data_IF_134341758907
#
_entry.id   IF_134341758907
#
_cell.length_a   1.000
_cell.length_b   1.000
_cell.length_c   1.000
_cell.angle_alpha   90.00
_cell.angle_beta   90.00
_cell.angle_gamma   90.00
#
_symmetry.space_group_name_H-M   'P 1'
#
loop_
_entity.id
_entity.type
_entity.pdbx_description
1 polymer ?
#
# COMPACT_ATOMS: atom_id res chain seq x y z
N UNK A 1 -19.71 -19.76 -5.36
CA UNK A 1 -20.21 -19.18 -6.57
C UNK A 1 -19.53 -18.68 -7.65
N UNK A 2 -20.08 -19.04 -8.66
CA UNK A 2 -19.06 -18.75 -9.65
C UNK A 2 -19.54 -17.16 -10.07
N UNK A 3 -18.61 -15.86 -10.26
CA UNK A 3 -19.08 -14.68 -10.33
C UNK A 3 -19.49 -14.31 -11.75
N UNK A 4 -20.22 -14.77 -12.34
CA UNK A 4 -20.92 -15.14 -13.62
C UNK A 4 -22.10 -14.22 -14.05
N UNK A 5 -22.43 -13.18 -14.92
CA UNK A 5 -23.43 -12.66 -15.10
C UNK A 5 -24.82 -12.59 -14.00
N UNK A 6 -25.32 -14.01 -14.15
CA UNK A 6 -26.25 -14.30 -13.03
C UNK A 6 -26.52 -14.67 -11.86
N UNK A 7 -25.21 -14.49 -11.38
CA UNK A 7 -24.54 -14.36 -9.72
C UNK A 7 -24.33 -12.75 -9.54
N UNK A 8 -24.30 -11.59 -10.76
CA UNK A 8 -24.34 -10.38 -10.41
C UNK A 8 -25.90 -9.79 -10.54
N UNK A 9 -26.99 -10.79 -11.71
CA UNK A 9 -27.80 -10.00 -11.38
C UNK A 9 -28.93 -10.49 -10.60
N UNK A 10 -28.85 -11.64 -9.72
CA UNK A 10 -29.82 -11.67 -8.31
C UNK A 10 -29.05 -12.58 -6.97
N UNK A 11 -28.03 -12.97 -7.36
CA UNK A 11 -26.85 -13.16 -6.17
C UNK A 11 -26.09 -12.26 -5.18
N UNK A 12 -26.02 -10.93 -5.47
CA UNK A 12 -25.58 -10.10 -4.10
C UNK A 12 -26.02 -9.80 -3.26
N UNK A 13 -27.24 -9.23 -3.58
CA UNK A 13 -28.65 -8.84 -1.99
C UNK A 13 -28.76 -10.51 -0.81
N UNK A 14 -27.83 -11.61 -0.96
CA UNK A 14 -27.77 -12.10 -0.19
C UNK A 14 -27.03 -12.09 1.12
N UNK A 15 -26.00 -10.75 0.57
CA UNK A 15 -25.02 -10.77 1.56
C UNK A 15 -25.28 -9.57 2.20
N UNK A 16 -25.11 -9.34 3.57
CA UNK A 16 -24.91 -7.97 4.90
C UNK A 16 -23.41 -7.29 4.20
N UNK A 17 -22.68 -8.37 3.23
CA UNK A 17 -21.37 -7.32 3.16
C UNK A 17 -20.62 -8.27 1.82
N UNK A 18 -20.74 -7.49 1.38
CA UNK A 18 -20.24 -7.35 -0.80
C UNK A 18 -18.52 -6.62 -1.03
N UNK A 19 -17.62 -7.68 -1.44
CA UNK A 19 -16.13 -7.44 -1.60
C UNK A 19 -16.10 -8.43 -3.22
N UNK A 20 -16.04 -7.24 -4.07
CA UNK A 20 -15.95 -7.59 -5.49
C UNK A 20 -14.21 -7.17 -5.94
N UNK A 21 -13.61 -8.26 -6.07
CA UNK A 21 -12.46 -7.84 -7.22
C UNK A 21 -12.36 -8.53 -8.25
N UNK A 22 -12.58 -7.05 -9.25
CA UNK A 22 -12.78 -7.56 -10.67
C UNK A 22 -11.64 -6.20 -10.85
N UNK A 23 -11.65 -6.45 -11.98
CA UNK A 23 -11.27 -5.30 -12.93
C UNK A 23 -12.84 -4.63 -13.14
N UNK A 24 -12.39 -3.07 -13.46
CA UNK A 24 -13.33 -1.74 -13.66
C UNK A 24 -12.85 -0.67 -14.51
N UNK A 25 -14.05 -0.26 -15.34
CA UNK A 25 -13.17 1.08 -16.06
C UNK A 25 -14.14 2.18 -15.83
N UNK A 26 -13.91 3.30 -16.19
CA UNK A 26 -15.47 4.14 -16.48
C UNK A 26 -15.23 4.86 -18.10
N UNK A 27 -16.23 5.40 -18.20
CA UNK A 27 -16.37 5.97 -19.95
C UNK A 27 -17.06 6.93 -19.50
N UNK A 28 -16.20 8.23 -19.60
CA UNK A 28 -16.31 9.73 -19.66
C UNK A 28 -17.83 9.80 -20.39
N UNK A 29 -17.73 9.28 -21.98
CA UNK A 29 -18.85 10.10 -22.54
C UNK A 29 -20.10 9.56 -22.26
N UNK A 30 -20.12 8.51 -21.71
CA UNK A 30 -21.56 7.99 -20.95
C UNK A 30 -21.38 8.66 -19.76
N UNK A 31 -20.44 8.58 -19.05
CA UNK A 31 -20.56 8.82 -17.64
C UNK A 31 -20.64 7.01 -16.94
N UNK A 32 -20.67 6.47 -17.08
CA UNK A 32 -21.08 4.81 -16.87
C UNK A 32 -19.65 4.50 -16.10
N UNK A 33 -19.33 3.74 -15.23
CA UNK A 33 -18.51 3.15 -14.50
C UNK A 33 -18.56 1.24 -14.46
N UNK A 34 -17.90 0.15 -15.43
CA UNK A 34 -18.05 -0.68 -15.44
C UNK A 34 -17.36 -1.82 -14.83
N UNK A 35 -17.82 -2.97 -14.16
CA UNK A 35 -17.32 -3.97 -13.44
C UNK A 35 -17.18 -5.05 -14.18
N UNK A 36 -15.93 -6.28 -14.28
CA UNK A 36 -16.09 -7.37 -14.92
C UNK A 36 -16.55 -8.59 -14.38
N UNK A 37 -17.32 -9.19 -14.85
CA UNK A 37 -17.79 -10.70 -14.42
C UNK A 37 -16.70 -11.55 -14.07
N UNK A 38 -16.90 -12.78 -13.66
CA UNK A 38 -15.78 -13.77 -14.14
C UNK A 38 -16.23 -14.90 -15.16
N UNK A 39 -17.54 -14.44 -16.19
CA UNK A 39 -17.53 -14.81 -17.54
C UNK A 39 -16.98 -14.01 -18.52
N UNK A 40 -16.22 -15.52 -19.20
CA UNK A 40 -15.46 -15.48 -20.13
C UNK A 40 -16.67 -15.37 -21.30
N UNK A 41 -16.53 -14.55 -22.30
CA UNK A 41 -17.68 -14.24 -23.63
C UNK A 41 -17.32 -14.19 -24.67
N UNK A 42 -17.93 -14.16 -25.78
CA UNK A 42 -17.76 -13.81 -27.07
C UNK A 42 -18.67 -12.97 -27.76
N UNK A 43 -18.62 -11.89 -28.80
CA UNK A 43 -19.25 -10.95 -29.64
C UNK A 43 -20.53 -11.42 -29.75
N UNK A 44 -20.70 -12.55 -30.30
CA UNK A 44 -21.55 -13.48 -30.93
C UNK A 44 -22.77 -14.07 -29.68
N UNK A 45 -22.49 -14.28 -28.68
CA UNK A 45 -23.00 -15.00 -27.37
C UNK A 45 -23.23 -13.38 -26.48
N UNK A 46 -22.14 -12.32 -26.51
CA UNK A 46 -23.28 -11.05 -25.78
C UNK A 46 -24.56 -10.76 -26.53
N UNK A 47 -24.34 -10.85 -28.04
CA UNK A 47 -25.39 -9.99 -28.90
C UNK A 47 -26.65 -11.11 -28.95
N UNK A 48 -26.35 -12.77 -28.78
CA UNK A 48 -27.93 -13.28 -28.56
C UNK A 48 -28.01 -13.30 -27.37
N UNK A 49 -27.29 -13.48 -26.28
CA UNK A 49 -28.21 -13.50 -24.68
C UNK A 49 -27.95 -12.39 -23.80
N UNK A 50 -27.45 -10.95 -24.51
CA UNK A 50 -27.82 -9.94 -23.63
C UNK A 50 -28.29 -8.70 -24.83
N UNK A 51 -28.52 -9.17 -25.81
CA UNK A 51 -28.98 -7.52 -26.26
C UNK A 51 -29.74 -6.58 -25.86
N UNK A 52 -30.63 -6.97 -25.25
CA UNK A 52 -31.56 -5.79 -24.37
C UNK A 52 -30.62 -5.33 -23.37
N UNK A 53 -29.70 -5.87 -22.78
CA UNK A 53 -28.77 -5.28 -21.59
C UNK A 53 -27.91 -4.07 -22.62
N UNK A 54 -27.18 -4.79 -23.38
CA UNK A 54 -26.75 -3.64 -24.76
C UNK A 54 -27.00 -2.87 -25.08
N UNK A 55 -28.54 -2.65 -25.18
CA UNK A 55 -28.66 -1.44 -25.96
C UNK A 55 -29.30 -0.05 -24.82
N UNK A 56 -29.64 -1.38 -23.27
CA UNK A 56 -29.99 -0.43 -22.11
C UNK A 56 -28.78 0.07 -21.27
N UNK A 57 -27.46 -0.37 -22.16
CA UNK A 57 -25.63 0.44 -21.13
C UNK A 57 -25.77 -0.63 -20.01
N UNK A 58 -26.51 -1.66 -20.19
CA UNK A 58 -25.84 -2.63 -19.06
C UNK A 58 -25.25 -3.33 -18.63
N UNK A 59 -24.55 -3.61 -20.32
CA UNK A 59 -23.99 -4.96 -20.22
C UNK A 59 -22.87 -4.23 -21.71
N UNK A 60 -21.81 -5.09 -21.17
CA UNK A 60 -20.36 -4.80 -22.36
C UNK A 60 -19.38 -5.90 -22.03
N UNK A 61 -18.77 -5.72 -22.67
CA UNK A 61 -17.11 -6.69 -23.26
C UNK A 61 -15.86 -6.38 -23.09
N UNK A 62 -15.51 -6.44 -22.06
CA UNK A 62 -13.88 -5.99 -22.28
C UNK A 62 -12.89 -7.09 -21.70
N UNK A 63 -11.68 -6.52 -22.76
CA UNK A 63 -10.66 -7.44 -22.71
C UNK A 63 -9.70 -7.60 -21.15
N UNK A 64 -9.38 -8.33 -21.02
CA UNK A 64 -8.09 -8.40 -20.09
C UNK A 64 -7.11 -9.21 -20.27
N UNK A 65 -5.86 -8.36 -20.29
CA UNK A 65 -4.60 -9.04 -20.27
C UNK A 65 -4.18 -9.84 -19.10
N UNK A 66 -4.10 -11.62 -18.85
CA UNK A 66 -4.13 -12.00 -17.50
C UNK A 66 -2.85 -13.35 -17.87
N UNK A 67 -2.54 -14.01 -16.74
CA UNK A 67 -1.11 -15.02 -16.95
C UNK A 67 -2.42 -16.45 -16.48
N UNK A 68 -2.22 -17.16 -17.53
CA UNK A 68 -3.18 -18.55 -17.42
C UNK A 68 -1.85 -19.58 -17.77
N UNK A 69 -1.35 -20.53 -17.11
CA UNK A 69 -0.80 -21.68 -17.40
C UNK A 69 0.90 -21.17 -17.68
N UNK A 70 0.85 -20.05 -17.12
CA UNK A 70 2.26 -18.99 -16.51
C UNK A 70 2.33 -18.43 -18.41
N UNK A 71 1.57 -18.62 -19.28
CA UNK A 71 1.55 -17.70 -20.40
C UNK A 71 0.33 -16.68 -20.18
N UNK A 72 1.08 -15.18 -20.85
CA UNK A 72 -0.23 -14.42 -21.25
C UNK A 72 -0.98 -14.65 -21.76
N UNK A 73 -2.30 -14.46 -21.48
CA UNK A 73 -3.44 -14.60 -22.70
C UNK A 73 -4.29 -13.11 -22.57
N UNK A 74 -4.82 -12.64 -23.53
CA UNK A 74 -5.65 -11.71 -23.99
C UNK A 74 -7.69 -12.50 -23.58
N UNK A 75 -8.02 -12.02 -22.17
CA UNK A 75 -9.48 -13.14 -22.55
C UNK A 75 -10.73 -12.21 -21.98
N UNK A 76 -11.49 -12.13 -23.25
CA UNK A 76 -12.68 -11.63 -23.53
C UNK A 76 -13.92 -11.71 -22.08
N UNK A 77 -14.03 -10.65 -21.19
CA UNK A 77 -14.92 -11.17 -19.98
C UNK A 77 -16.60 -10.09 -20.34
N UNK A 78 -17.50 -10.49 -19.83
CA UNK A 78 -18.58 -9.91 -19.79
C UNK A 78 -18.62 -8.77 -18.72
N UNK A 79 -19.12 -7.86 -18.76
CA UNK A 79 -19.07 -6.29 -17.50
C UNK A 79 -20.56 -6.34 -17.94
N UNK A 80 -20.74 -5.59 -16.57
CA UNK A 80 -21.97 -5.07 -16.19
C UNK A 80 -21.82 -3.64 -15.09
N UNK A 81 -22.65 -2.08 -15.89
CA UNK A 81 -22.61 -1.12 -15.93
C UNK A 81 -23.27 -1.10 -14.47
N UNK A 82 -23.62 0.26 -13.70
CA UNK A 82 -23.56 0.71 -12.65
C UNK A 82 -25.47 1.08 -12.96
N UNK A 83 -25.80 0.72 -14.47
CA UNK A 83 -27.65 0.67 -15.46
C UNK A 83 -27.73 -0.89 -14.63
N UNK A 84 -27.22 -1.81 -14.78
CA UNK A 84 -26.96 -3.36 -14.58
C UNK A 84 -27.92 -3.53 -13.59
N UNK A 85 -26.71 -2.70 -12.26
CA UNK A 85 -27.31 -2.85 -11.13
C UNK A 85 -28.45 -2.26 -10.77
N UNK A 86 -29.04 -1.02 -11.43
CA UNK A 86 -30.16 -0.26 -11.28
C UNK A 86 -31.12 -1.01 -11.78
N UNK A 87 -31.28 -1.68 -12.62
CA UNK A 87 -32.06 -2.62 -13.53
C UNK A 87 -32.22 -4.22 -13.06
N UNK A 88 -31.67 -4.89 -12.32
CA UNK A 88 -31.45 -6.02 -11.41
C UNK A 88 -31.69 -5.85 -10.05
N UNK A 89 -31.67 -5.01 -9.75
CA UNK A 89 -32.34 -4.94 -8.08
C UNK A 89 -33.89 -3.67 -7.60
N UNK A 90 -34.36 -4.19 -7.02
CA UNK A 90 -35.30 -3.13 -6.43
C UNK A 90 -34.82 -2.70 -5.03
N UNK A 91 -35.11 -1.58 -4.46
CA UNK A 91 -35.13 -0.45 -3.25
C UNK A 91 -35.41 -1.33 -2.25
N UNK A 92 -34.10 -1.42 -1.26
CA UNK A 92 -34.18 -2.59 -0.18
C UNK A 92 -33.53 -4.11 -0.52
N UNK A 93 -33.40 -3.90 -1.51
CA UNK A 93 -32.37 -5.65 -1.99
C UNK A 93 -30.85 -5.43 -1.20
N UNK A 94 -30.34 -4.65 -0.89
CA UNK A 94 -29.37 -4.07 0.03
C UNK A 94 -29.28 -3.81 1.62
N UNK A 95 -30.19 -4.00 2.25
CA UNK A 95 -30.48 -3.57 3.94
C UNK A 95 -28.97 -3.50 4.18
N UNK A 96 -28.86 -2.23 4.56
CA UNK A 96 -27.75 -2.35 5.77
C UNK A 96 -26.56 -2.72 5.17
N UNK A 97 -26.47 -3.01 3.68
CA UNK A 97 -25.30 -3.53 3.35
C UNK A 97 -24.05 -2.80 2.61
N UNK A 98 -22.80 -2.83 3.32
CA UNK A 98 -21.78 -2.63 2.78
C UNK A 98 -21.42 -2.87 1.66
N UNK A 99 -20.63 -2.41 0.72
CA UNK A 99 -20.30 -3.20 -0.44
C UNK A 99 -18.21 -2.19 -0.79
N UNK A 100 -17.55 -3.26 -1.22
CA UNK A 100 -16.19 -2.98 -1.44
C UNK A 100 -15.92 -3.46 -2.50
N UNK A 101 -15.55 -2.23 -3.88
CA UNK A 101 -15.31 -2.24 -5.46
C UNK A 101 -13.49 -1.97 -5.16
N UNK A 102 -13.09 -3.30 -4.97
CA UNK A 102 -11.74 -3.04 -5.28
C UNK A 102 -11.29 -3.25 -6.65
N UNK A 103 -12.04 -3.06 -7.76
CA UNK A 103 -12.42 -2.97 -9.36
C UNK A 103 -11.50 -1.07 -9.26
N UNK A 104 -11.20 -1.21 -10.51
CA UNK A 104 -9.98 0.06 -11.06
C UNK A 104 -11.53 1.18 -11.27
N UNK A 105 -11.04 2.40 -10.53
CA UNK A 105 -12.41 3.57 -10.93
C UNK A 105 -13.59 3.25 -10.59
N UNK A 106 -14.03 2.17 -9.51
CA UNK A 106 -15.32 2.14 -9.17
C UNK A 106 -15.91 2.83 -8.43
N UNK A 107 -15.22 4.25 -8.02
CA UNK A 107 -16.23 5.35 -7.39
C UNK A 107 -15.71 6.39 -8.37
N UNK A 108 -15.09 6.38 -9.31
CA UNK A 108 -14.41 7.32 -10.23
C UNK A 108 -16.12 8.41 -10.14
N UNK A 109 -15.39 9.93 -10.63
CA UNK A 109 -16.29 10.84 -11.09
C UNK A 109 -16.96 11.19 -9.76
N UNK A 110 -16.55 12.50 -8.81
CA UNK A 110 -16.15 12.58 -7.31
C UNK A 110 -18.16 13.01 -7.77
N UNK A 111 -18.48 13.68 -8.26
CA UNK A 111 -19.95 14.27 -8.56
C UNK A 111 -21.29 13.55 -8.66
N UNK A 112 -20.80 12.33 -9.39
CA UNK A 112 -21.92 11.52 -10.20
C UNK A 112 -21.28 10.11 -9.17
N UNK A 113 -20.51 9.38 -8.87
CA UNK A 113 -20.50 8.18 -8.79
C UNK A 113 -21.15 6.82 -9.04
N UNK A 114 -21.42 6.55 -10.28
CA UNK A 114 -22.83 5.92 -10.55
C UNK A 114 -22.83 4.84 -9.52
N UNK A 115 -21.62 3.91 -10.36
CA UNK A 115 -22.04 2.21 -9.07
C UNK A 115 -22.23 2.49 -7.47
N UNK A 116 -21.88 3.86 -6.80
CA UNK A 116 -21.93 3.79 -5.95
C UNK A 116 -23.44 4.14 -5.67
N UNK A 117 -24.02 5.63 -6.52
CA UNK A 117 -25.46 5.34 -6.51
C UNK A 117 -26.64 4.67 -6.81
N UNK A 118 -25.77 3.53 -7.51
CA UNK A 118 -26.90 2.58 -8.11
C UNK A 118 -26.79 1.57 -6.85
N UNK A 119 -26.01 0.78 -6.04
CA UNK A 119 -26.23 0.28 -5.37
C UNK A 119 -26.87 0.68 -3.72
N UNK A 120 -26.82 2.39 -3.53
CA UNK A 120 -27.06 2.55 -2.36
C UNK A 120 -28.46 3.15 -2.67
N UNK A 121 -29.14 3.76 -4.14
CA UNK A 121 -30.38 3.93 -4.43
C UNK A 121 -31.23 2.04 -4.12
N UNK A 122 -30.41 1.00 -4.36
CA UNK A 122 -31.19 -0.60 -4.07
C UNK A 122 -30.95 -0.48 -2.61
N UNK A 123 -30.51 0.45 -1.26
CA UNK A 123 -30.60 0.05 -0.13
C UNK A 123 -29.34 -0.15 0.69
N UNK A 124 -28.14 -0.20 -0.18
CA UNK A 124 -26.75 -0.08 0.22
C UNK A 124 -26.80 0.98 1.37
N UNK A 125 -26.10 1.03 2.63
CA UNK A 125 -25.85 1.78 3.14
C UNK A 125 -24.47 2.60 3.42
N UNK A 126 -22.77 1.97 2.44
CA UNK A 126 -21.92 2.25 1.67
C UNK A 126 -21.36 1.65 0.98
N UNK A 127 -20.44 2.62 -0.60
CA UNK A 127 -19.82 1.78 -1.39
C UNK A 127 -18.72 2.49 -1.18
N UNK A 128 -17.98 1.79 -1.15
CA UNK A 128 -16.56 1.93 -0.34
C UNK A 128 -15.85 1.18 -2.15
N UNK A 129 -14.65 2.34 -2.42
CA UNK A 129 -14.00 2.18 -3.90
C UNK A 129 -12.73 3.01 -4.35
N UNK A 130 -12.22 3.37 -5.30
CA UNK A 130 -11.45 3.62 -6.02
C UNK A 130 -11.92 4.81 -6.62
N UNK A 131 -10.86 6.06 -6.84
CA UNK A 131 -11.36 7.38 -7.57
C UNK A 131 -10.93 7.28 -9.11
N UNK A 132 -9.71 6.00 -9.17
CA UNK A 132 -8.55 5.93 -10.36
C UNK A 132 -8.49 4.26 -10.53
N UNK A 133 -7.66 4.02 -11.53
CA UNK A 133 -6.81 2.92 -11.47
C UNK A 133 -5.80 2.76 -10.31
N UNK A 134 -5.93 1.44 -9.77
CA UNK A 134 -5.42 1.56 -8.13
C UNK A 134 -4.97 -0.31 -8.89
N UNK A 135 -4.10 -0.97 -7.65
CA UNK A 135 -3.03 -1.60 -7.22
C UNK A 135 -2.95 -1.77 -6.02
N UNK A 136 -3.35 -1.90 -5.13
CA UNK A 136 -3.52 -1.39 -3.90
C UNK A 136 -5.01 -2.36 -3.46
N UNK A 137 -6.20 -2.21 -4.13
CA UNK A 137 -7.32 -2.65 -3.49
C UNK A 137 -7.44 -3.81 -3.08
N UNK A 138 -6.76 -5.08 -3.10
CA UNK A 138 -7.42 -6.19 -1.96
C UNK A 138 -6.32 -5.67 -0.89
N UNK A 139 -5.04 -5.51 -0.76
CA UNK A 139 -4.90 -5.08 0.72
C UNK A 139 -4.78 -3.74 1.55
N UNK A 140 -5.92 -3.39 1.32
CA UNK A 140 -6.82 -2.04 1.56
C UNK A 140 -7.99 -2.63 2.19
N UNK A 141 -8.34 -3.41 1.28
CA UNK A 141 -9.65 -4.02 1.60
C UNK A 141 -9.17 -5.17 2.91
N UNK A 142 -8.34 -5.47 2.63
CA UNK A 142 -7.91 -6.82 4.41
C UNK A 142 -8.12 -5.83 5.45
N UNK A 143 -7.10 -4.65 5.40
CA UNK A 143 -7.15 -3.72 6.17
C UNK A 143 -8.60 -3.15 6.70
N UNK A 144 -9.26 -2.22 5.91
CA UNK A 144 -10.25 -1.98 5.78
C UNK A 144 -11.36 -2.55 6.81
N UNK A 145 -11.42 -3.74 6.32
CA UNK A 145 -12.41 -4.75 6.72
C UNK A 145 -12.04 -5.30 8.38
N UNK A 146 -10.83 -5.78 8.34
CA UNK A 146 -10.18 -5.38 9.92
C UNK A 146 -10.62 -4.59 10.73
N UNK A 147 -10.66 -3.53 10.17
CA UNK A 147 -11.60 -1.84 11.36
C UNK A 147 -12.55 -2.63 11.17
N UNK A 148 -13.18 -2.81 10.29
CA UNK A 148 -14.76 -2.40 10.54
C UNK A 148 -15.60 -4.21 10.95
N UNK A 149 -14.59 -4.99 11.25
CA UNK A 149 -14.86 -6.09 11.91
C UNK A 149 -14.99 -6.17 13.43
N UNK A 150 -13.58 -5.42 13.84
CA UNK A 150 -13.64 -4.45 15.14
C UNK A 150 -15.23 -3.96 15.88
N UNK A 151 -16.03 -3.51 14.71
CA UNK A 151 -17.27 -2.43 15.28
C UNK A 151 -16.20 -0.86 14.67
N UNK A 152 -15.42 -0.67 14.12
CA UNK A 152 -15.18 0.74 13.77
C UNK A 152 -15.70 1.71 12.53
N UNK A 153 -16.60 2.75 13.15
CA UNK A 153 -17.21 3.17 12.17
C UNK A 153 -16.48 3.26 10.68
N UNK A 154 -17.28 2.86 8.84
CA UNK A 154 -16.42 3.77 8.41
C UNK A 154 -15.31 4.70 8.31
N UNK A 155 -15.95 5.93 8.31
CA UNK A 155 -15.14 7.21 8.29
C UNK A 155 -14.04 7.08 9.05
N UNK A 156 -14.01 6.34 10.72
CA UNK A 156 -12.80 6.04 11.18
C UNK A 156 -11.84 4.60 10.84
N UNK A 157 -12.27 4.12 10.06
CA UNK A 157 -11.79 2.61 10.14
C UNK A 157 -10.79 3.02 8.40
N UNK A 158 -11.28 4.10 7.04
CA UNK A 158 -11.07 4.68 6.29
C UNK A 158 -9.73 5.60 6.97
N UNK A 159 -10.14 6.27 7.72
CA UNK A 159 -8.89 7.07 7.98
C UNK A 159 -7.82 6.52 9.13
N UNK A 160 -7.95 5.40 9.68
CA UNK A 160 -7.02 4.47 10.24
C UNK A 160 -6.16 3.23 9.09
N UNK A 161 -6.53 3.72 7.82
CA UNK A 161 -5.71 2.80 7.08
C UNK A 161 -4.63 4.01 6.68
N UNK A 162 -3.17 3.42 6.58
CA UNK A 162 -2.20 3.68 6.13
C UNK A 162 -2.15 4.65 4.73
N UNK A 163 -1.19 5.61 4.29
CA UNK A 163 -1.30 6.32 3.23
C UNK A 163 -1.24 5.16 2.33
N UNK A 164 -0.76 4.22 2.38
CA UNK A 164 -0.17 3.22 1.35
C UNK A 164 -1.30 2.16 0.88
N UNK A 165 -2.52 2.13 1.65
CA UNK A 165 -3.73 1.94 1.40
C UNK A 165 -5.11 2.59 0.91
N UNK A 166 -4.56 3.79 1.18
CA UNK A 166 -5.85 4.77 0.88
C UNK A 166 -5.66 5.65 -0.40
N UNK A 167 -4.07 5.69 -0.96
CA UNK A 167 -3.34 6.09 -2.29
C UNK A 167 -2.47 4.93 -2.83
N UNK A 168 -2.81 5.67 -4.53
CA UNK A 168 -2.15 4.64 -5.64
C UNK A 168 -1.83 5.57 -6.42
N UNK A 169 -0.17 5.66 -6.21
CA UNK A 169 0.63 6.73 -6.61
C UNK A 169 0.85 6.65 -8.67
N UNK A 170 0.10 5.62 -8.96
CA UNK A 170 0.17 4.88 -9.99
C UNK A 170 -0.89 5.75 -10.91
N UNK A 171 -2.38 6.40 -10.24
CA UNK A 171 -2.79 6.91 -11.49
C UNK A 171 -3.64 8.54 -10.34
N UNK A 172 -2.91 8.13 -8.87
CA UNK A 172 -3.51 9.44 -8.06
C UNK A 172 -4.69 8.94 -7.63
N UNK A 173 -5.30 7.80 -7.68
CA UNK A 173 -6.54 6.82 -7.26
C UNK A 173 -6.19 7.16 -5.54
N UNK A 174 -7.44 7.22 -5.35
CA UNK A 174 -7.84 7.37 -3.57
C UNK A 174 -8.84 6.66 -3.25
N UNK A 175 -8.52 5.89 -2.20
CA UNK A 175 -9.85 5.15 -1.76
C UNK A 175 -10.80 6.35 -0.85
N UNK A 176 -12.04 6.28 -1.35
CA UNK A 176 -12.96 6.90 -0.59
C UNK A 176 -14.32 5.68 -0.83
N UNK A 177 -15.74 6.42 -0.37
CA UNK A 177 -16.98 6.09 0.07
C UNK A 177 -18.06 6.69 -0.14
N UNK A 178 -19.01 6.14 -0.70
CA UNK A 178 -20.56 7.19 -1.17
C UNK A 178 -21.69 5.92 -0.03
N UNK A 179 -22.38 7.29 -0.01
CA UNK A 179 -22.39 8.21 0.29
C UNK A 179 -21.92 8.77 1.31
N UNK A 180 -21.77 10.54 1.19
CA UNK A 180 -20.79 11.25 1.98
C UNK A 180 -21.25 11.00 3.57
N UNK A 181 -22.79 10.96 3.77
CA UNK A 181 -22.96 10.62 4.98
C UNK A 181 -22.85 9.19 5.50
N UNK A 182 -22.10 8.27 5.49
CA UNK A 182 -21.75 6.96 5.64
C UNK A 182 -20.64 6.95 6.65
N UNK A 183 -20.60 8.19 6.96
CA UNK A 183 -19.31 8.01 7.96
C UNK A 183 -19.48 6.86 9.39
N UNK A 184 -20.59 6.94 9.56
CA UNK A 184 -21.06 6.28 10.86
C UNK A 184 -21.48 5.00 10.45
N UNK A 185 -21.46 4.52 9.34
CA UNK A 185 -21.81 2.84 9.36
C UNK A 185 -20.65 2.33 9.49
N UNK A 186 -21.59 0.97 9.89
CA UNK A 186 -21.08 -0.25 10.74
C UNK A 186 -21.30 -1.39 10.14
N UNK A 187 -20.27 -2.46 9.98
CA UNK A 187 -20.47 -3.69 9.92
C UNK A 187 -20.65 -4.44 10.98
N UNK A 188 -20.18 -3.94 12.31
CA UNK A 188 -20.75 -4.83 13.37
C UNK A 188 -21.21 -3.74 14.30
N UNK A 189 -22.51 -4.16 15.37
CA UNK A 189 -23.36 -2.92 15.75
C UNK A 189 -22.28 -2.49 16.90
N UNK A 190 -21.33 -3.10 17.56
CA UNK A 190 -20.21 -2.49 18.56
C UNK A 190 -19.38 -2.33 18.49
N UNK A 191 -18.49 -1.54 18.86
CA UNK A 191 -17.09 -1.16 18.51
C UNK A 191 -16.44 -2.28 19.97
N UNK A 192 -15.75 -3.39 19.59
CA UNK A 192 -14.74 -3.77 21.01
C UNK A 192 -12.89 -2.97 20.58
N UNK A 193 -12.65 -2.66 21.43
CA UNK A 193 -11.58 -1.84 21.84
C UNK A 193 -10.90 -2.55 22.75
N UNK A 194 -9.13 -2.54 22.86
CA UNK A 194 -8.29 -3.48 23.11
C UNK A 194 -7.31 -1.99 23.78
N UNK A 195 -6.82 -2.37 24.78
CA UNK A 195 -5.65 -1.40 24.60
C UNK A 195 -4.66 -1.59 24.86
N UNK A 196 -3.57 -1.07 24.23
CA UNK A 196 -2.02 -1.37 24.57
C UNK A 196 -1.11 -0.13 25.44
N UNK A 197 -0.49 -0.79 26.16
CA UNK A 197 0.81 -0.06 26.94
C UNK A 197 2.08 0.18 25.94
N UNK A 198 2.24 2.03 25.81
CA UNK A 198 3.57 1.73 24.88
C UNK A 198 4.07 2.95 25.96
N UNK A 199 5.31 1.18 26.59
CA UNK A 199 6.27 1.55 27.50
C UNK A 199 7.55 3.10 26.70
N UNK A 200 7.73 2.83 25.62
CA UNK A 200 8.28 3.88 24.41
C UNK A 200 8.17 3.91 23.42
N UNK A 201 8.13 4.93 22.99
CA UNK A 201 8.45 6.25 23.50
C UNK A 201 6.70 6.18 24.35
N UNK A 202 7.68 7.33 25.71
CA UNK A 202 6.79 7.82 26.60
C UNK A 202 5.58 9.37 25.72
N UNK A 203 4.70 9.61 26.29
CA UNK A 203 4.07 10.73 25.30
C UNK A 203 4.65 11.89 26.10
N UNK A 204 4.93 12.67 25.23
CA UNK A 204 5.68 14.15 25.29
C UNK A 204 6.94 14.08 25.81
N UNK A 205 7.51 13.06 25.67
CA UNK A 205 8.68 13.20 25.84
C UNK A 205 10.01 13.35 25.05
N UNK A 206 11.18 13.60 25.68
CA UNK A 206 12.43 14.11 24.39
C UNK A 206 13.52 12.65 24.63
N UNK A 207 13.77 12.78 22.86
CA UNK A 207 14.99 11.47 22.92
C UNK A 207 16.25 12.53 22.45
N UNK A 208 17.14 11.99 22.60
CA UNK A 208 18.66 12.88 22.06
C UNK A 208 19.56 12.08 20.75
N UNK A 209 19.13 10.68 20.84
CA UNK A 209 19.31 10.21 19.35
C UNK A 209 18.34 9.98 18.70
N UNK A 210 19.13 9.33 17.39
CA UNK A 210 18.44 8.97 16.08
C UNK A 210 17.64 8.08 15.97
N UNK A 211 17.84 6.85 16.62
CA UNK A 211 17.21 5.72 16.59
C UNK A 211 16.68 5.66 18.30
N UNK A 212 15.11 4.90 18.20
CA UNK A 212 14.44 4.97 19.35
C UNK A 212 13.85 3.43 19.11
N UNK A 213 14.57 2.55 20.29
CA UNK A 213 13.80 1.08 20.24
C UNK A 213 12.12 1.28 20.81
N UNK A 214 11.54 1.18 19.85
CA UNK A 214 9.90 1.19 20.17
C UNK A 214 9.31 0.21 20.78
N UNK A 215 8.98 0.09 22.03
CA UNK A 215 8.51 -0.78 23.16
C UNK A 215 7.43 -0.76 23.98
N UNK A 216 6.28 -1.88 23.79
CA UNK A 216 5.08 -2.48 24.66
C UNK A 216 4.79 -3.46 24.09
N UNK A 217 3.26 -3.82 25.31
CA UNK A 217 2.63 -4.60 25.40
C UNK A 217 1.36 -4.35 25.34
N UNK A 218 0.47 -5.26 25.12
CA UNK A 218 -1.12 -5.47 25.20
C UNK A 218 -1.28 -5.50 26.65
N UNK A 219 -2.50 -4.79 27.08
CA UNK A 219 -3.16 -4.26 28.50
C UNK A 219 -4.60 -5.82 28.41
N UNK A 220 -5.15 -5.53 27.51
CA UNK A 220 -6.60 -6.40 27.43
C UNK A 220 -6.96 -6.89 26.06
N UNK A 221 -7.01 -8.20 25.79
CA UNK A 221 -7.02 -8.76 24.82
C UNK A 221 -5.88 -10.21 24.70
N UNK A 222 -6.62 -11.43 23.64
CA UNK A 222 -5.70 -12.66 23.79
C UNK A 222 -4.19 -12.59 23.27
N UNK A 223 -4.36 -11.67 21.82
CA UNK A 223 -2.92 -11.56 21.24
C UNK A 223 -3.39 -10.48 20.31
N UNK A 224 -2.21 -10.03 19.29
CA UNK A 224 -2.22 -8.94 18.31
C UNK A 224 -1.78 -9.63 17.35
N UNK A 225 -3.35 -9.51 16.96
CA UNK A 225 -3.37 -10.37 15.47
C UNK A 225 -2.70 -10.08 13.96
N UNK A 226 -3.09 -8.47 13.81
CA UNK A 226 -2.34 -7.66 12.74
C UNK A 226 -1.76 -6.26 13.48
N UNK A 227 -0.68 -5.66 14.19
CA UNK A 227 -0.63 -4.36 14.46
C UNK A 227 0.37 -3.40 13.26
N UNK A 228 -0.12 -2.02 13.32
CA UNK A 228 0.51 -0.94 12.43
C UNK A 228 1.18 -0.11 13.57
N UNK A 229 2.42 0.25 12.88
CA UNK A 229 2.72 1.43 14.07
C UNK A 229 3.03 2.72 12.57
N UNK A 230 2.35 3.83 12.57
CA UNK A 230 2.74 5.06 11.53
C UNK A 230 3.90 5.85 12.56
N UNK A 231 4.60 5.71 11.98
CA UNK A 231 5.58 7.14 12.66
C UNK A 231 5.78 8.66 11.47
N UNK A 232 5.25 9.62 12.18
CA UNK A 232 5.36 10.41 11.45
C UNK A 232 4.62 10.67 9.45
N UNK A 233 3.65 9.86 9.69
CA UNK A 233 2.75 9.48 8.22
C UNK A 233 3.43 8.26 7.44
N UNK A 234 4.56 7.71 8.33
CA UNK A 234 4.97 6.55 7.40
C UNK A 234 4.56 5.10 8.35
N UNK A 235 3.79 3.85 7.56
CA UNK A 235 3.35 3.14 8.23
C UNK A 235 4.62 1.70 7.80
N UNK A 236 4.68 1.14 9.26
CA UNK A 236 5.16 0.03 9.43
C UNK A 236 4.46 -1.05 9.62
N UNK A 237 5.11 -2.73 9.41
CA UNK A 237 4.41 -3.54 10.24
C UNK A 237 4.75 -3.70 11.81
N UNK A 238 4.06 -3.89 12.69
CA UNK A 238 4.23 -3.76 14.35
C UNK A 238 5.16 -5.19 14.63
N UNK A 239 6.30 -4.83 15.18
CA UNK A 239 7.27 -6.43 15.11
C UNK A 239 6.42 -6.81 16.20
N UNK A 240 5.72 -7.69 16.74
CA UNK A 240 5.49 -8.93 17.83
C UNK A 240 6.03 -9.52 18.00
N UNK A 241 6.63 -9.90 19.30
CA UNK A 241 7.21 -11.01 20.39
C UNK A 241 6.77 -12.12 19.70
N UNK A 242 6.97 -13.32 20.17
CA UNK A 242 6.57 -14.56 19.67
C UNK A 242 5.43 -14.90 21.13
N UNK A 243 5.37 -14.04 22.19
CA UNK A 243 3.83 -14.24 22.55
C UNK A 243 2.39 -13.59 21.82
N UNK A 244 2.75 -12.18 20.86
CA UNK A 244 2.15 -11.70 20.42
C UNK A 244 1.26 -11.07 21.08
N UNK A 245 1.42 -10.61 22.01
CA UNK A 245 1.42 -9.65 23.64
C UNK A 245 2.40 -8.78 24.18
N UNK A 246 3.38 -8.65 23.03
CA UNK A 246 4.59 -7.50 23.22
C UNK A 246 5.45 -7.11 22.47
N UNK A 247 5.46 -6.46 21.96
CA UNK A 247 6.53 -5.83 20.60
C UNK A 247 7.93 -5.06 21.23
N UNK A 248 8.83 -4.85 19.97
CA UNK A 248 9.80 -4.23 20.32
C UNK A 248 10.42 -3.94 18.83
N UNK A 249 10.91 -2.65 18.55
CA UNK A 249 10.78 -2.47 16.72
C UNK A 249 12.26 -1.22 17.47
N UNK A 250 12.95 -1.23 16.68
CA UNK A 250 14.19 -0.18 16.21
C UNK A 250 13.25 1.11 15.66
N UNK A 251 13.25 2.19 15.42
CA UNK A 251 12.55 3.65 14.70
C UNK A 251 13.70 4.23 14.79
N UNK A 252 13.70 4.80 13.21
CA UNK A 252 14.00 6.02 12.78
C UNK A 252 13.18 7.26 13.34
N UNK A 253 14.08 7.82 14.05
CA UNK A 253 12.98 9.29 14.44
C UNK A 253 13.41 10.48 14.55
N UNK A 254 12.93 12.01 13.35
CA UNK A 254 13.59 13.28 13.42
C UNK A 254 13.61 13.88 14.40
N UNK A 255 14.87 14.79 13.83
CA UNK A 255 14.71 16.55 15.27
C UNK A 255 13.35 17.14 15.31
N UNK A 256 12.89 17.70 16.42
CA UNK A 256 11.77 18.42 16.36
C UNK A 256 10.25 17.44 17.03
N UNK A 257 9.45 17.49 15.95
CA UNK A 257 8.50 17.05 16.52
C UNK A 257 8.09 15.84 16.09
N UNK A 258 7.66 14.75 16.43
CA UNK A 258 7.49 13.25 16.17
C UNK A 258 6.09 12.41 16.90
N UNK A 259 5.10 12.24 15.69
CA UNK A 259 3.39 11.38 16.13
C UNK A 259 3.92 9.97 15.30
N UNK A 260 3.82 9.45 16.52
CA UNK A 260 3.87 7.74 16.30
C UNK A 260 1.98 7.40 16.73
N UNK A 261 1.50 6.27 16.09
CA UNK A 261 0.09 5.84 15.89
C UNK A 261 0.18 4.23 15.42
N UNK A 262 -0.41 3.76 16.70
CA UNK A 262 -0.32 2.37 16.56
C UNK A 262 -1.62 1.84 16.68
N UNK A 263 -2.34 1.26 15.58
CA UNK A 263 -3.53 0.75 15.30
C UNK A 263 -3.57 -0.68 15.11
N UNK A 264 -4.10 -1.49 14.92
CA UNK A 264 -4.26 -3.20 15.17
C UNK A 264 -5.63 -3.91 15.37
N UNK A 265 -5.38 -5.13 15.02
CA UNK A 265 -6.71 -6.20 15.67
C UNK A 265 -5.84 -7.06 16.71
N UNK A 266 -6.90 -7.34 17.58
CA UNK A 266 -6.78 -7.66 18.68
C UNK A 266 -7.57 -9.16 18.73
N UNK A 267 -7.04 -10.07 19.05
CA UNK A 267 -7.99 -11.01 18.95
C UNK A 267 -8.41 -11.18 20.91
N UNK A 268 -9.75 -11.51 20.94
CA UNK A 268 -10.68 -11.73 22.02
C UNK A 268 -11.78 -12.89 22.04
N UNK A 269 -12.03 -13.28 22.94
CA UNK A 269 -12.97 -13.69 23.63
C UNK A 269 -14.08 -13.46 22.42
N UNK A 270 -14.59 -14.23 21.81
CA UNK A 270 -16.23 -13.73 20.90
C UNK A 270 -15.98 -13.35 19.85
N UNK A 271 -14.68 -13.03 19.16
CA UNK A 271 -14.43 -12.07 18.15
C UNK A 271 -12.92 -11.36 18.18
N UNK A 272 -12.90 -9.84 17.18
CA UNK A 272 -11.99 -9.27 17.44
C UNK A 272 -12.10 -7.87 18.03
N UNK A 273 -11.13 -7.62 18.43
CA UNK A 273 -11.28 -5.62 19.03
C UNK A 273 -9.96 -4.92 18.62
N UNK A 274 -10.15 -3.50 18.43
CA UNK A 274 -9.10 -2.39 17.69
C UNK A 274 -8.16 -2.35 18.92
N UNK A 275 -7.23 -1.92 18.27
CA UNK A 275 -6.98 -0.99 18.92
C UNK A 275 -6.12 0.27 18.53
N UNK A 276 -6.24 1.77 18.67
CA UNK A 276 -5.62 2.96 18.19
C UNK A 276 -5.50 3.59 19.53
N UNK A 277 -3.76 4.03 19.29
CA UNK A 277 -3.31 4.59 20.16
C UNK A 277 -2.59 5.60 19.36
N UNK A 278 -2.06 6.67 19.73
CA UNK A 278 -1.35 7.60 19.31
C UNK A 278 -0.19 8.76 20.15
N UNK A 279 0.68 9.09 20.19
CA UNK A 279 1.55 9.77 21.08
C UNK A 279 2.46 10.94 20.50
N UNK A 280 2.53 11.79 20.79
CA UNK A 280 3.95 12.46 20.13
C UNK A 280 4.74 12.26 21.09
N UNK A 281 5.82 12.72 20.77
CA UNK A 281 7.40 13.27 21.64
C UNK A 281 8.23 14.40 20.24
N UNK A 282 9.67 14.53 21.00
CA UNK A 282 10.59 14.85 20.50
C UNK A 282 11.53 14.55 20.30
N UNK A 283 12.49 14.44 19.11
CA UNK A 283 13.89 14.21 18.94
C UNK A 283 14.44 15.72 18.91
N UNK A 284 15.81 15.92 20.07
CA UNK A 284 16.37 16.87 20.34
C UNK A 284 17.91 16.44 19.69
N UNK A 285 18.23 16.56 18.65
CA UNK A 285 19.34 16.34 18.37
C UNK A 285 19.29 17.45 16.78
N UNK A 286 20.23 17.31 15.74
CA UNK A 286 20.79 18.23 14.59
C UNK A 286 19.63 17.18 13.67
N UNK A 287 18.99 18.26 12.54
CA UNK A 287 18.24 17.71 11.70
C UNK A 287 19.78 17.40 10.53
N UNK A 288 19.13 16.11 9.60
CA UNK A 288 19.48 15.84 8.94
C UNK A 288 20.04 16.60 7.47
N UNK A 289 20.87 16.44 6.36
CA UNK A 289 20.65 17.14 5.17
C UNK A 289 19.35 16.11 4.54
N UNK A 290 19.71 14.63 4.54
CA UNK A 290 19.08 13.74 3.69
C UNK A 290 18.63 12.58 4.66
N UNK A 291 17.71 12.52 4.76
CA UNK A 291 16.91 11.08 5.58
C UNK A 291 15.96 10.43 4.85
N UNK A 292 16.29 9.29 4.43
CA UNK A 292 15.50 8.15 3.52
C UNK A 292 15.34 6.91 4.30
N UNK A 293 13.88 6.31 3.90
CA UNK A 293 13.58 5.08 4.18
C UNK A 293 13.22 4.14 3.27
N UNK A 294 13.30 3.10 3.08
CA UNK A 294 12.98 1.91 2.18
C UNK A 294 12.33 0.99 3.09
N UNK A 295 10.85 0.51 2.52
CA UNK A 295 9.98 -0.78 2.92
C UNK A 295 9.56 -1.14 1.77
N UNK A 296 9.20 -2.32 2.18
CA UNK A 296 8.36 -3.45 1.26
C UNK A 296 7.12 -4.37 1.54
N UNK A 297 6.77 -4.85 1.25
CA UNK A 297 5.19 -5.54 1.67
C UNK A 297 5.14 -6.93 1.68
N UNK A 298 6.38 -7.87 1.22
CA UNK A 298 6.80 -9.40 1.58
C UNK A 298 7.55 -10.06 2.00
N UNK A 299 7.21 -10.73 3.38
CA UNK A 299 8.26 -10.90 4.13
C UNK A 299 9.00 -12.22 3.36
N UNK A 300 10.59 -12.81 4.02
CA UNK A 300 11.19 -13.60 3.20
C UNK A 300 11.49 -13.32 1.96
N UNK A 301 12.28 -11.62 1.45
CA UNK A 301 12.75 -11.04 0.60
C UNK A 301 14.03 -10.00 1.31
N UNK A 302 14.81 -9.44 0.57
CA UNK A 302 15.69 -8.55 0.89
C UNK A 302 15.67 -7.79 -0.68
N UNK A 303 15.26 -6.29 -0.20
CA UNK A 303 15.55 -5.44 -1.24
C UNK A 303 16.68 -4.11 -0.58
N UNK A 304 17.68 -4.01 -1.09
CA UNK A 304 18.66 -3.25 -0.95
C UNK A 304 18.08 -1.79 -1.20
N UNK A 305 18.86 -0.78 -0.55
CA UNK A 305 18.87 0.72 -0.39
C UNK A 305 19.93 1.15 -1.40
N UNK A 306 20.62 1.70 -2.51
CA UNK A 306 21.08 2.64 -3.04
C UNK A 306 21.34 4.10 -2.99
N UNK A 307 22.40 4.88 -2.82
CA UNK A 307 22.33 5.99 -3.33
C UNK A 307 24.08 6.22 -3.71
N UNK A 308 23.53 7.42 -5.04
CA UNK A 308 25.14 7.46 -5.44
C UNK A 308 25.25 8.85 -5.09
N UNK A 309 26.04 9.76 -5.15
CA UNK A 309 26.76 10.64 -5.12
C UNK A 309 26.88 11.52 -6.57
N UNK A 310 26.68 12.91 -5.95
CA UNK A 310 26.86 13.93 -7.13
C UNK A 310 28.15 13.11 -8.29
N UNK A 311 27.57 13.43 -9.47
CA UNK A 311 28.76 12.95 -10.73
C UNK A 311 28.36 11.50 -10.94
N UNK A 312 28.29 10.20 -10.11
CA UNK A 312 27.99 9.10 -10.45
C UNK A 312 27.01 8.62 -11.64
N UNK A 313 27.56 7.95 -12.42
CA UNK A 313 26.43 7.37 -13.59
C UNK A 313 25.61 6.15 -13.58
N UNK A 314 24.59 6.33 -13.89
CA UNK A 314 23.57 4.70 -13.10
C UNK A 314 23.62 3.92 -15.11
N UNK A 315 24.03 2.81 -14.99
CA UNK A 315 23.87 1.93 -13.84
C UNK A 315 25.50 1.81 -13.78
N UNK A 316 26.18 1.95 -14.07
CA UNK A 316 27.84 1.50 -14.06
C UNK A 316 28.36 1.73 -12.88
N UNK A 317 28.09 2.86 -12.06
CA UNK A 317 28.50 3.05 -10.70
C UNK A 317 27.44 2.56 -9.58
N UNK A 318 26.59 1.79 -9.90
CA UNK A 318 25.82 0.71 -8.62
C UNK A 318 27.35 -0.09 -8.30
N UNK A 319 26.64 -0.35 -6.84
CA UNK A 319 28.34 -1.79 -6.16
C UNK A 319 29.48 -0.95 -6.69
N UNK A 320 29.42 0.20 -6.63
CA UNK A 320 30.97 0.71 -6.60
C UNK A 320 31.35 1.59 -5.17
N UNK A 321 32.47 2.17 -5.34
CA UNK A 321 32.94 3.37 -4.54
C UNK A 321 32.30 4.36 -3.81
N UNK A 322 31.62 4.36 -5.09
CA UNK A 322 30.67 6.24 -5.29
C UNK A 322 29.14 5.64 -4.44
N UNK A 323 28.82 4.57 -4.72
CA UNK A 323 27.40 4.21 -4.20
C UNK A 323 27.66 3.97 -2.57
N UNK A 324 26.86 4.39 -1.34
CA UNK A 324 26.15 4.23 -0.09
C UNK A 324 25.22 2.73 -0.62
N UNK A 325 25.33 1.55 0.08
CA UNK A 325 24.25 0.59 -0.17
C UNK A 325 25.14 -0.35 1.01
N UNK A 326 24.87 -1.55 1.20
CA UNK A 326 24.89 -2.44 1.95
C UNK A 326 26.90 -3.18 2.36
N UNK A 327 27.29 -2.95 1.35
CA UNK A 327 28.63 -3.37 1.34
C UNK A 327 29.44 -2.00 1.45
N UNK A 328 29.30 -0.97 1.14
CA UNK A 328 29.26 0.55 1.41
C UNK A 328 28.84 1.41 2.46
N UNK A 329 28.38 0.77 3.62
CA UNK A 329 27.52 1.45 4.31
C UNK A 329 27.78 2.90 5.18
N UNK A 330 29.06 3.21 4.79
CA UNK A 330 29.44 4.38 5.59
C UNK A 330 30.52 5.07 4.25
N UNK A 331 30.27 5.57 3.76
CA UNK A 331 30.81 6.32 2.52
C UNK A 331 31.88 7.57 3.13
N UNK A 332 32.85 7.51 2.07
CA UNK A 332 33.63 8.76 2.67
C UNK A 332 33.01 10.02 1.77
N UNK A 333 31.87 10.09 1.24
CA UNK A 333 31.61 11.84 0.90
C UNK A 333 30.16 11.88 2.20
N UNK A 334 30.04 11.28 3.44
CA UNK A 334 29.51 11.62 4.15
C UNK A 334 27.82 10.57 4.26
N UNK A 335 27.72 9.47 3.66
CA UNK A 335 26.29 9.00 3.59
C UNK A 335 26.80 7.34 4.25
N UNK A 336 26.09 7.19 5.26
CA UNK A 336 25.86 6.13 6.03
C UNK A 336 24.33 5.31 5.80
N UNK A 337 24.16 3.81 5.68
CA UNK A 337 23.38 3.45 5.77
C UNK A 337 23.19 2.33 6.94
N UNK A 338 22.25 3.10 7.87
CA UNK A 338 22.17 3.67 9.19
C UNK A 338 21.10 1.88 9.76
N UNK A 339 20.26 1.65 9.05
CA UNK A 339 19.37 0.58 8.96
C UNK A 339 19.41 -0.17 8.15
N UNK A 340 20.10 -1.63 8.13
CA UNK A 340 19.79 -2.58 7.15
C UNK A 340 19.33 -3.78 7.52
N UNK A 341 17.99 -3.79 7.42
CA UNK A 341 16.47 -5.12 7.88
C UNK A 341 16.94 -6.12 6.28
N UNK A 342 17.33 -7.25 6.36
CA UNK A 342 17.83 -8.37 5.50
C UNK A 342 16.66 -9.56 5.37
N UNK A 343 15.87 -9.80 6.10
CA UNK A 343 15.14 -10.79 6.60
C UNK A 343 13.75 -10.87 6.04
N UNK A 344 12.84 -9.00 5.54
CA UNK A 344 11.53 -8.99 6.23
C UNK A 344 11.34 -7.85 5.46
N UNK A 345 10.06 -6.85 5.57
CA UNK A 345 9.53 -5.90 4.52
C UNK A 345 10.04 -4.55 5.09
N UNK A 346 11.73 -4.75 4.91
CA UNK A 346 12.31 -3.31 5.56
C UNK A 346 12.09 -3.07 7.31
N UNK A 347 12.36 -1.64 7.38
CA UNK A 347 12.74 -0.64 6.68
C UNK A 347 14.21 -0.80 6.53
N UNK A 348 15.15 0.06 5.74
CA UNK A 348 16.47 0.30 4.78
C UNK A 348 16.35 1.52 5.14
N UNK A 349 17.47 2.08 5.52
CA UNK A 349 17.54 3.89 5.89
C UNK A 349 19.08 4.31 4.99
N UNK A 350 19.15 5.07 4.12
CA UNK A 350 20.56 5.75 4.52
C UNK A 350 19.95 7.25 4.57
N UNK A 351 21.02 7.53 5.12
CA UNK A 351 20.92 9.20 5.60
C UNK A 351 22.31 10.01 5.60
N UNK A 352 22.50 11.07 5.48
CA UNK A 352 23.51 12.64 5.02
C UNK A 352 23.57 13.39 6.41
N UNK A 353 23.95 13.36 7.29
CA UNK A 353 23.73 14.41 8.34
C UNK A 353 24.14 15.46 7.72
N UNK A 354 25.53 15.87 6.81
CA UNK A 354 26.19 17.01 6.22
C UNK A 354 26.27 16.54 4.35
N UNK A 355 25.71 17.33 3.99
CA UNK A 355 26.03 17.37 2.38
C UNK A 355 26.96 18.09 2.25
N UNK A 356 28.20 17.44 2.26
CA UNK A 356 29.84 18.32 1.48
C UNK A 356 29.90 18.11 0.54
N UNK A 357 29.28 17.54 -0.23
CA UNK A 357 29.47 17.20 -1.84
C UNK A 357 27.89 17.63 -2.23
N UNK A 358 28.48 19.06 -3.11
CA UNK A 358 27.64 19.71 -3.83
C UNK A 358 27.47 18.98 -5.11
N UNK A 359 26.00 19.05 -5.77
CA UNK A 359 25.17 18.66 -6.80
C UNK A 359 24.21 17.14 -6.56
N UNK A 360 24.02 16.44 -7.36
CA UNK A 360 22.63 15.48 -7.57
C UNK A 360 22.79 14.36 -7.35
N UNK A 361 22.31 13.94 -5.87
CA UNK A 361 21.98 12.53 -5.12
C UNK A 361 21.11 11.56 -6.16
N UNK A 362 21.58 10.30 -6.39
CA UNK A 362 20.68 9.71 -7.23
C UNK A 362 20.21 8.22 -6.15
N UNK A 363 19.18 7.97 -6.07
CA UNK A 363 18.56 7.30 -5.08
C UNK A 363 18.10 5.76 -5.66
N UNK A 364 18.19 4.86 -5.18
CA UNK A 364 18.02 3.80 -6.18
C UNK A 364 17.02 2.28 -5.08
N UNK A 365 16.45 1.56 -5.77
CA UNK A 365 16.25 0.32 -5.15
C UNK A 365 16.45 -1.12 -5.98
N UNK A 366 16.79 -1.86 -5.27
CA UNK A 366 17.24 -2.81 -5.92
C UNK A 366 16.62 -4.53 -5.08
N UNK A 367 16.24 -5.03 -6.31
CA UNK A 367 15.16 -6.49 -5.61
C UNK A 367 16.95 -7.44 -5.41
N UNK A 368 17.24 -7.32 -4.71
CA UNK A 368 18.47 -8.90 -4.35
C UNK A 368 18.45 -10.07 -4.08
N UNK A 369 17.26 -10.29 -3.27
CA UNK A 369 16.55 -11.49 -3.58
C UNK A 369 15.31 -11.63 -3.19
N UNK A 370 14.31 -12.50 -3.80
CA UNK A 370 13.04 -13.16 -3.64
C UNK A 370 12.81 -14.45 -2.63
N UNK A 371 13.83 -14.85 -2.02
CA UNK A 371 13.56 -16.20 -1.33
C UNK A 371 12.25 -17.35 -1.07
N UNK A 372 11.85 -16.89 -2.40
CA UNK A 372 10.79 -17.71 -2.46
C UNK A 372 9.46 -17.13 -2.59
N UNK A 373 9.27 -15.86 -2.68
CA UNK A 373 8.30 -14.52 -3.17
C UNK A 373 8.62 -14.77 -4.57
N UNK A 374 7.28 -14.37 -5.44
CA UNK A 374 7.48 -14.21 -7.23
C UNK A 374 7.58 -12.55 -7.25
N UNK A 375 7.26 -11.40 -6.35
CA UNK A 375 7.39 -10.22 -6.76
C UNK A 375 7.21 -9.32 -5.12
N UNK A 376 7.39 -8.32 -5.08
CA UNK A 376 7.35 -7.06 -3.47
C UNK A 376 6.94 -6.31 -4.10
N UNK A 377 6.74 -5.30 -3.79
CA UNK A 377 6.12 -3.93 -3.83
C UNK A 377 6.46 -3.38 -3.02
N UNK A 378 8.13 -2.27 -3.33
CA UNK A 378 8.61 -1.07 -2.65
C UNK A 378 8.37 0.53 -2.33
N UNK A 379 8.38 0.65 -1.51
CA UNK A 379 8.05 1.93 -1.25
C UNK A 379 8.70 3.23 -0.38
N UNK A 380 9.35 4.16 -0.71
CA UNK A 380 10.26 4.63 -0.19
C UNK A 380 9.64 6.55 0.16
N UNK A 381 10.40 6.90 1.00
CA UNK A 381 10.33 7.91 1.72
C UNK A 381 11.57 8.54 1.93
N UNK A 382 11.24 10.06 1.35
CA UNK A 382 12.67 11.31 1.63
C UNK A 382 12.37 12.68 2.38
N UNK A 383 13.18 12.69 3.38
CA UNK A 383 12.92 13.77 3.91
C UNK A 383 14.59 14.85 3.87
N UNK A 384 14.43 16.01 3.08
CA UNK A 384 15.62 17.04 3.41
C UNK A 384 15.77 17.86 4.44
N UNK A 385 16.26 18.44 4.74
CA UNK A 385 16.53 19.74 5.90
C UNK A 385 15.03 20.63 6.01
N UNK A 386 14.41 20.23 6.62
CA UNK A 386 13.37 21.53 7.16
C UNK A 386 12.43 21.41 5.53
N UNK A 387 12.16 20.23 4.79
CA UNK A 387 11.09 19.72 4.00
C UNK A 387 10.36 18.90 4.46
N UNK A 388 9.13 18.75 3.47
CA UNK A 388 8.19 18.06 4.09
C UNK A 388 8.32 16.76 3.40
N UNK A 389 7.86 15.64 4.20
CA UNK A 389 8.34 14.31 2.99
C UNK A 389 7.95 13.68 1.88
N UNK A 390 8.61 13.30 1.32
CA UNK A 390 8.18 12.86 0.05
C UNK A 390 8.17 11.22 0.01
N UNK A 391 6.80 11.41 -0.60
CA UNK A 391 6.48 9.52 -0.28
C UNK A 391 7.05 9.24 -2.06
N UNK A 392 7.28 7.68 -2.15
CA UNK A 392 7.37 7.22 -3.54
C UNK A 392 6.97 5.63 -3.39
N UNK A 393 6.59 4.96 -4.56
CA UNK A 393 5.73 3.85 -4.62
C UNK A 393 4.78 3.77 -4.43
N UNK A 394 4.16 2.55 -4.42
CA UNK A 394 4.52 1.21 -4.83
C UNK A 394 5.49 1.24 -6.13
N UNK A 395 6.02 0.65 -5.98
CA UNK A 395 6.83 -0.05 -7.38
C UNK A 395 6.78 -1.20 -6.70
N UNK A 396 6.64 -2.31 -7.91
CA UNK A 396 6.60 -3.65 -8.30
C UNK A 396 8.11 -4.06 -8.83
N UNK A 397 8.30 -4.81 -8.16
CA UNK A 397 9.70 -5.66 -8.31
C UNK A 397 10.15 -7.31 -8.57
N UNK A 398 10.08 -7.69 -9.47
CA UNK A 398 9.57 -8.96 -10.19
C UNK A 398 10.74 -9.90 -10.66
N UNK A 399 12.00 -8.95 -10.97
CA UNK A 399 13.21 -10.44 -11.03
C UNK A 399 14.24 -9.63 -10.23
N UNK A 400 14.53 -10.38 -9.02
CA UNK A 400 15.89 -10.33 -7.87
C UNK A 400 17.24 -10.92 -8.73
N UNK A 401 18.14 -10.34 -8.40
CA UNK A 401 19.23 -10.59 -8.66
C UNK A 401 20.17 -10.64 -7.74
N UNK A 402 20.91 -11.01 -7.27
CA UNK A 402 22.63 -10.30 -6.44
C UNK A 402 23.18 -9.18 -7.08
N UNK A 403 23.64 -8.95 -8.20
CA UNK A 403 23.78 -8.04 -9.22
C UNK A 403 23.33 -8.00 -10.98
N UNK A 404 22.27 -6.83 -10.36
CA UNK A 404 21.50 -7.73 -12.38
C UNK A 404 19.90 -7.28 -11.44
N UNK A 405 19.17 -7.37 -12.16
CA UNK A 405 17.53 -7.53 -11.49
C UNK A 405 17.00 -6.19 -11.97
N UNK A 406 15.81 -6.40 -10.98
CA UNK A 406 14.90 -4.60 -11.44
C UNK A 406 15.34 -4.16 -10.51
N UNK A 407 16.08 -2.89 -10.95
CA UNK A 407 16.35 -1.28 -9.90
C UNK A 407 15.51 -0.63 -10.45
N UNK A 408 14.97 0.02 -9.41
CA UNK A 408 14.14 1.30 -9.21
C UNK A 408 14.86 2.75 -9.25
N UNK A 409 15.15 3.82 -10.07
CA UNK A 409 15.48 5.02 -9.76
C UNK A 409 14.25 5.77 -9.18
N UNK A 410 14.28 6.17 -7.90
CA UNK A 410 13.21 6.62 -7.28
C UNK A 410 13.48 8.48 -7.18
N UNK A 411 14.09 8.62 -7.09
CA UNK A 411 14.52 10.15 -6.87
C UNK A 411 15.57 11.23 -7.32
N UNK A 412 16.01 11.91 -7.47
CA UNK A 412 17.19 12.67 -7.09
C UNK A 412 16.95 14.15 -6.21
N UNK A 413 18.10 13.83 -5.86
CA UNK A 413 17.94 15.35 -4.65
C UNK A 413 19.84 16.12 -4.93
N UNK A 414 18.84 17.11 -5.01
CA UNK A 414 20.26 18.18 -5.22
C UNK A 414 20.41 19.13 -3.82
N UNK A 415 21.43 19.35 -3.51
CA UNK A 415 22.36 20.22 -2.89
C UNK A 415 22.78 21.06 -3.19
N UNK A 416 23.19 22.41 -2.61
CA UNK A 416 22.45 22.76 -1.06
C UNK A 416 20.80 22.95 -1.02
N UNK A 417 19.93 22.87 -2.57
CA UNK A 417 19.05 23.48 -2.48
C UNK A 417 17.93 22.62 -1.68
N UNK A 418 18.38 21.34 -1.73
CA UNK A 418 17.42 20.14 -1.31
C UNK A 418 15.73 20.14 -2.09
N UNK A 419 16.58 19.76 -3.34
CA UNK A 419 15.52 19.90 -4.40
C UNK A 419 15.51 18.38 -4.81
N UNK A 420 14.10 17.97 -4.28
CA UNK A 420 13.37 16.55 -4.37
C UNK A 420 13.19 16.51 -5.89
N UNK A 421 13.74 15.84 -7.01
CA UNK A 421 13.04 15.66 -8.19
C UNK A 421 12.80 14.15 -8.75
N UNK A 422 11.26 14.29 -8.76
CA UNK A 422 10.58 12.38 -8.72
C UNK A 422 11.27 11.72 -10.17
N UNK A 423 11.78 10.36 -10.46
CA UNK A 423 11.98 9.79 -11.14
C UNK A 423 10.93 8.68 -11.35
N UNK A 424 11.33 7.58 -10.68
CA UNK A 424 10.13 6.89 -10.65
C UNK A 424 10.33 5.51 -12.02
N UNK A 425 11.66 5.60 -12.20
CA UNK A 425 11.79 4.64 -13.68
C UNK A 425 12.51 3.52 -13.14
N UNK A 426 12.07 2.17 -13.34
CA UNK A 426 12.19 0.61 -12.87
C UNK A 426 13.03 0.17 -14.41
N UNK A 427 14.29 -0.36 -14.14
CA UNK A 427 15.12 -0.91 -15.21
C UNK A 427 15.46 -2.68 -14.62
N UNK A 428 15.03 -3.34 -15.63
CA UNK A 428 15.86 -4.44 -15.04
C UNK A 428 17.21 -4.84 -15.64
N UNK A 429 18.33 -4.60 -14.62
CA UNK A 429 19.71 -4.69 -15.40
C UNK A 429 20.14 -6.38 -15.63
N UNK A 430 20.70 -6.84 -16.72
CA UNK A 430 21.17 -7.92 -17.17
C UNK A 430 22.22 -8.80 -15.76
N UNK A 431 21.81 -10.07 -15.16
CA UNK A 431 22.79 -10.44 -14.37
C UNK A 431 24.14 -10.28 -14.63
N UNK A 432 24.90 -10.15 -13.79
CA UNK A 432 26.84 -10.29 -14.20
C UNK A 432 27.05 -11.95 -13.84
N UNK A 433 27.47 -12.97 -14.80
CA UNK A 433 28.40 -13.82 -13.98
C UNK A 433 29.03 -13.12 -12.95
N UNK A 434 29.56 -14.60 -12.49
CA UNK A 434 29.75 -14.71 -10.60
C UNK A 434 31.28 -14.52 -10.59
N UNK A 435 31.83 -14.13 -11.94
CA UNK A 435 33.96 -14.33 -12.14
C UNK A 435 34.46 -12.97 -11.20
N UNK A 436 33.62 -12.09 -10.69
CA UNK A 436 33.71 -10.38 -10.17
C UNK A 436 33.37 -10.99 -8.66
N UNK A 437 33.21 -12.17 -7.75
CA UNK A 437 32.74 -11.97 -6.33
C UNK A 437 34.03 -11.33 -5.52
N UNK A 438 34.18 -10.21 -4.87
CA UNK A 438 35.12 -10.04 -4.00
C UNK A 438 34.31 -11.07 -3.25
N UNK A 439 35.37 -11.58 -2.20
CA UNK A 439 35.21 -12.52 -1.18
C UNK A 439 35.11 -12.00 -0.11
N UNK A 440 33.19 -11.56 0.28
CA UNK A 440 32.98 -11.62 1.21
C UNK A 440 31.22 -11.36 1.52
N UNK A 441 30.98 -11.55 0.08
CA UNK A 441 29.76 -11.08 -0.46
C UNK A 441 28.27 -11.86 0.51
N UNK A 442 28.22 -12.69 1.48
CA UNK A 442 27.39 -13.05 1.92
C UNK A 442 26.93 -12.32 3.02
N UNK A 443 25.90 -11.58 2.52
CA UNK A 443 24.43 -10.75 3.53
C UNK A 443 24.24 -11.99 4.45
N UNK A 444 24.42 -12.22 5.85
CA UNK A 444 23.85 -12.65 6.66
C UNK A 444 22.55 -12.64 7.14
#
# INVERSE_FOLDING_TARGET
PNANVQFFKTGLKQFGAVIIFAHGSHTDATGRTWLQTGEVGSIAGLLSNYQSEIQAGQMDMFDVAETRGGQRVTTPYYSISDNFIQASYTAGDFPGTIVYLGACQGLKNPNTRPMGQAFVAKGASAVIGWTETNRVGPSAARRLFSFLLCGKILSDAVRSLPREDKTDNYASAILTYHPSSADNVRLIPTERRAALNLVRPLKDSVYTSRTLTMQGNLISGDSISLGLVELNAVALRLALQSDRKSFSQELGIKSGTNSIRITGLVDVSGGCACVDTAYTFRGNFEPLDLWTELRWNTDNTDVDFHLLRPGAGFPGELWTPTDCYYSNKVTSWGAFLDVDNTGGRGPEHITIPTASVQGVYRLFVHYYAAQGASSTSAYVTVSVRNGPDQNFGPMALGQSARRGGDVWEVCTVEFPSGTITRVMNKTTLPTVANGLAIAGERKR
#
